data_IF_693317777054
#
_entry.id   IF_693317777054
#
_cell.length_a   1.000
_cell.length_b   1.000
_cell.length_c   1.000
_cell.angle_alpha   90.00
_cell.angle_beta   90.00
_cell.angle_gamma   90.00
#
_symmetry.space_group_name_H-M   'P 1'
#
loop_
_entity.id
_entity.type
_entity.pdbx_description
1 polymer ?
#
# COMPACT_ATOMS: atom_id res chain seq x y z
N UNK A 1 -10.21 48.11 75.21
CA UNK A 1 -8.88 47.44 74.82
C UNK A 1 -9.04 47.06 73.90
N UNK A 2 -8.51 47.43 72.63
CA UNK A 2 -8.81 46.67 71.58
C UNK A 2 -7.21 45.95 71.01
N UNK A 3 -7.88 44.13 71.02
CA UNK A 3 -7.38 43.61 70.39
C UNK A 3 -6.87 43.52 68.99
N UNK A 4 -5.89 44.05 68.24
CA UNK A 4 -5.92 44.58 66.57
C UNK A 4 -4.88 42.91 66.16
N UNK A 5 -5.52 41.85 65.46
CA UNK A 5 -4.95 40.69 65.31
C UNK A 5 -4.16 40.69 63.60
N UNK A 6 -3.12 40.27 64.42
CA UNK A 6 -1.95 40.42 63.17
C UNK A 6 -2.44 39.35 61.89
N UNK A 7 -2.39 39.68 60.42
CA UNK A 7 -2.29 38.41 59.77
C UNK A 7 -0.57 38.04 59.35
N UNK A 8 -0.75 36.53 59.62
CA UNK A 8 0.65 36.19 58.43
C UNK A 8 0.36 35.93 57.19
N UNK A 9 1.25 36.01 56.35
CA UNK A 9 1.31 36.06 54.79
C UNK A 9 1.02 34.42 54.72
N UNK A 10 0.43 33.78 54.05
CA UNK A 10 0.05 32.07 53.82
C UNK A 10 0.75 32.14 52.73
N UNK A 11 2.14 31.82 52.51
CA UNK A 11 2.70 31.32 51.13
C UNK A 11 2.42 30.09 50.23
N UNK A 12 2.06 30.36 49.15
CA UNK A 12 0.95 29.50 48.15
C UNK A 12 1.83 28.08 48.05
N UNK A 13 0.35 27.19 48.97
CA UNK A 13 1.18 25.63 48.73
C UNK A 13 1.23 25.25 47.23
N UNK A 14 2.25 25.36 46.69
CA UNK A 14 2.63 24.70 45.39
C UNK A 14 2.21 23.54 45.55
N UNK A 15 0.96 22.91 44.62
CA UNK A 15 -0.44 21.87 45.04
C UNK A 15 -0.06 21.00 44.53
N UNK A 16 0.89 20.19 45.11
CA UNK A 16 1.45 18.82 44.55
C UNK A 16 -0.34 18.16 43.92
N UNK A 17 -0.95 18.36 44.44
CA UNK A 17 -2.61 17.93 43.56
C UNK A 17 -2.02 18.44 42.02
N UNK A 18 -1.71 19.23 42.03
CA UNK A 18 -1.95 20.06 40.24
C UNK A 18 -0.66 18.88 39.46
N UNK A 19 0.33 19.04 40.54
CA UNK A 19 1.39 18.01 39.32
C UNK A 19 1.13 17.09 39.47
N UNK A 20 0.40 15.76 40.41
CA UNK A 20 0.05 14.95 39.79
C UNK A 20 -1.46 14.87 38.77
N UNK A 21 -2.00 15.47 39.17
CA UNK A 21 -3.27 15.83 38.30
C UNK A 21 -2.61 16.30 36.09
N UNK A 22 -1.10 16.46 36.74
CA UNK A 22 -0.57 17.03 35.24
C UNK A 22 0.14 15.46 34.41
N UNK A 23 0.45 15.05 35.32
CA UNK A 23 0.99 13.74 35.43
C UNK A 23 0.12 12.85 34.67
N UNK A 24 -0.78 12.48 35.48
CA UNK A 24 -1.82 11.88 35.21
C UNK A 24 -2.36 11.69 33.67
N UNK A 25 -2.63 13.24 33.61
CA UNK A 25 -3.38 13.82 32.07
C UNK A 25 -2.38 13.46 31.11
N UNK A 26 -1.26 13.80 31.44
CA UNK A 26 -0.28 13.43 30.31
C UNK A 26 0.23 11.97 30.43
N UNK A 27 0.10 11.14 30.77
CA UNK A 27 0.18 9.55 30.74
C UNK A 27 -0.98 9.38 29.98
N UNK A 28 -2.51 9.46 30.41
CA UNK A 28 -3.56 9.15 29.58
C UNK A 28 -3.18 10.01 28.18
N UNK A 29 -3.23 11.25 27.66
CA UNK A 29 -2.68 11.65 26.35
C UNK A 29 -1.64 10.78 25.63
N UNK A 30 0.02 10.06 26.42
CA UNK A 30 0.51 8.96 26.05
C UNK A 30 -0.22 8.37 25.89
N UNK A 31 -0.79 7.76 26.11
CA UNK A 31 -1.78 6.34 25.67
C UNK A 31 -2.41 6.42 24.73
N UNK A 32 -3.45 7.35 25.09
CA UNK A 32 -4.08 7.66 23.87
C UNK A 32 -3.56 7.58 22.15
N UNK A 33 -2.72 8.42 22.30
CA UNK A 33 -1.56 8.83 21.03
C UNK A 33 -0.65 7.61 20.61
N UNK A 34 -0.14 6.77 21.89
CA UNK A 34 0.39 5.94 21.26
C UNK A 34 -0.20 4.39 21.13
N UNK A 35 -1.21 4.43 21.79
CA UNK A 35 -2.66 3.35 21.67
C UNK A 35 -3.28 3.32 19.88
N UNK A 36 -3.89 4.76 19.76
CA UNK A 36 -3.92 4.84 18.27
C UNK A 36 -3.06 5.02 17.23
N UNK A 37 -2.02 5.40 17.44
CA UNK A 37 -0.83 5.00 16.72
C UNK A 37 -0.29 4.08 16.54
N UNK A 38 -0.06 2.68 17.53
CA UNK A 38 0.44 1.34 17.27
C UNK A 38 -0.13 0.64 16.56
N UNK A 39 -1.60 0.48 17.60
CA UNK A 39 -2.81 0.11 16.83
C UNK A 39 -3.45 0.08 15.41
N UNK A 40 -2.97 1.63 14.76
CA UNK A 40 -3.46 2.16 13.66
C UNK A 40 -2.27 1.50 12.72
N UNK A 41 -1.46 1.79 13.29
CA UNK A 41 -0.19 1.54 11.71
C UNK A 41 0.34 -0.16 11.73
N UNK A 42 -0.36 -1.16 12.53
CA UNK A 42 -0.33 -2.27 12.23
C UNK A 42 -1.36 -2.47 11.76
N UNK A 43 -2.52 -2.14 11.76
CA UNK A 43 -3.77 -2.28 10.94
C UNK A 43 -3.47 -1.71 9.50
N UNK A 44 -3.50 -0.36 9.25
CA UNK A 44 -3.03 0.40 8.48
C UNK A 44 -1.77 -0.38 7.07
N UNK A 45 -0.38 -1.08 8.11
CA UNK A 45 0.45 -1.59 7.53
C UNK A 45 -0.37 -3.15 6.89
N UNK A 46 -0.86 -3.96 7.63
CA UNK A 46 -1.39 -4.72 6.99
C UNK A 46 -2.48 -4.86 5.71
N UNK A 47 -3.08 -4.06 5.41
CA UNK A 47 -4.08 -3.57 4.33
C UNK A 47 -2.94 -3.07 3.47
N UNK A 48 -2.17 -2.77 3.74
CA UNK A 48 -1.07 -1.89 2.56
C UNK A 48 -0.36 -2.74 1.84
N UNK A 49 -0.13 -3.56 2.76
CA UNK A 49 0.85 -4.81 2.97
C UNK A 49 1.07 -5.77 1.28
N UNK A 50 -0.42 -6.30 1.16
CA UNK A 50 -0.62 -6.77 0.08
C UNK A 50 -0.77 -5.66 -1.42
N UNK A 51 -1.63 -4.97 -1.11
CA UNK A 51 -2.12 -4.04 -2.34
C UNK A 51 -0.97 -2.99 -2.52
N UNK A 52 0.12 -2.60 -1.80
CA UNK A 52 0.71 -1.99 -2.33
C UNK A 52 1.70 -2.94 -3.19
N UNK A 53 2.28 -3.72 -2.81
CA UNK A 53 3.40 -5.02 -3.60
C UNK A 53 2.75 -5.42 -4.73
N UNK A 54 1.11 -5.70 -4.83
CA UNK A 54 0.32 -5.96 -6.20
C UNK A 54 0.50 -4.86 -7.09
N UNK A 55 0.00 -3.73 -6.45
CA UNK A 55 -0.10 -2.68 -7.58
C UNK A 55 1.64 -2.62 -7.78
N UNK A 56 2.61 -2.19 -6.93
CA UNK A 56 3.86 -2.37 -7.75
C UNK A 56 4.43 -3.19 -9.06
N UNK A 57 4.23 -4.15 -8.76
CA UNK A 57 4.65 -5.64 -9.86
C UNK A 57 3.60 -5.29 -10.98
N UNK A 58 2.70 -4.96 -10.73
CA UNK A 58 1.65 -4.80 -12.22
C UNK A 58 2.33 -3.24 -12.60
N UNK A 59 2.50 -2.44 -11.69
CA UNK A 59 3.24 -1.17 -12.23
C UNK A 59 4.85 -1.59 -13.40
N UNK A 60 5.40 -2.41 -12.76
CA UNK A 60 6.75 -2.50 -13.26
C UNK A 60 7.02 -3.69 -14.63
N UNK A 61 5.39 -4.45 -14.55
CA UNK A 61 5.49 -4.87 -15.74
C UNK A 61 4.79 -4.29 -16.78
N UNK A 62 4.02 -3.46 -16.77
CA UNK A 62 3.55 -1.98 -17.55
C UNK A 62 4.95 -1.21 -18.01
N UNK A 63 5.92 -0.84 -17.40
CA UNK A 63 6.98 -0.56 -17.50
C UNK A 63 7.85 -0.93 -18.38
N UNK A 64 7.84 -2.10 -17.96
CA UNK A 64 8.44 -2.64 -19.22
C UNK A 64 8.01 -2.77 -20.58
N UNK A 65 6.74 -3.18 -20.50
CA UNK A 65 6.15 -3.23 -22.34
C UNK A 65 6.42 -1.54 -22.37
N UNK A 66 6.51 -0.57 -21.82
CA UNK A 66 6.47 1.09 -22.11
C UNK A 66 8.12 1.27 -22.28
N UNK A 67 8.76 0.18 -21.83
CA UNK A 67 10.67 0.25 -22.60
C UNK A 67 11.14 -0.45 -23.27
N UNK A 68 9.85 -1.06 -23.80
CA UNK A 68 10.03 -2.67 -24.79
C UNK A 68 11.04 -3.23 -24.88
N UNK A 69 11.00 -3.74 -23.21
CA UNK A 69 11.37 -4.69 -22.51
C UNK A 69 10.76 -5.80 -22.44
N UNK A 70 10.68 -6.43 -23.46
CA UNK A 70 9.35 -7.76 -23.37
C UNK A 70 9.91 -8.96 -22.28
N UNK A 71 11.46 -8.93 -22.67
CA UNK A 71 12.22 -10.12 -21.88
C UNK A 71 11.93 -10.11 -20.57
N UNK A 72 11.78 -8.49 -19.57
CA UNK A 72 11.66 -8.74 -18.24
C UNK A 72 10.31 -8.49 -17.94
N UNK A 73 9.36 -7.54 -18.98
CA UNK A 73 7.85 -8.63 -18.96
C UNK A 73 7.25 -10.01 -18.73
N UNK A 74 8.13 -10.93 -19.77
CA UNK A 74 7.71 -11.80 -19.91
C UNK A 74 8.62 -12.89 -18.02
N UNK A 75 9.88 -12.34 -17.50
CA UNK A 75 10.06 -12.72 -16.52
C UNK A 75 9.43 -12.76 -15.41
N UNK A 76 8.15 -11.80 -14.79
CA UNK A 76 7.69 -10.87 -14.43
C UNK A 76 6.47 -11.70 -14.44
N UNK A 77 5.83 -12.66 -15.60
CA UNK A 77 4.58 -13.70 -15.75
C UNK A 77 4.74 -14.86 -14.82
N UNK A 78 3.63 -14.97 -14.10
CA UNK A 78 3.65 -16.43 -13.41
C UNK A 78 3.99 -17.54 -13.77
N UNK A 79 4.17 -18.66 -13.28
CA UNK A 79 4.38 -19.90 -13.82
C UNK A 79 3.67 -20.53 -14.60
N UNK A 80 2.63 -20.15 -14.40
CA UNK A 80 0.95 -20.93 -15.54
C UNK A 80 1.25 -19.74 -16.48
N UNK A 81 1.53 -19.01 -16.63
CA UNK A 81 1.39 -18.38 -18.13
C UNK A 81 2.45 -18.55 -18.56
N UNK A 82 3.70 -18.42 -18.11
CA UNK A 82 4.65 -19.10 -18.73
C UNK A 82 5.19 -20.61 -19.44
N UNK A 83 4.06 -21.12 -18.42
CA UNK A 83 3.95 -22.88 -19.21
C UNK A 83 3.14 -22.84 -20.46
N UNK A 84 2.33 -21.45 -20.16
CA UNK A 84 1.05 -21.45 -21.66
C UNK A 84 1.83 -21.05 -22.52
N UNK A 85 2.64 -19.91 -22.72
CA UNK A 85 2.85 -18.93 -23.54
C UNK A 85 4.64 -18.95 -24.24
N UNK A 86 5.82 -19.27 -24.70
CA UNK A 86 6.72 -19.62 -25.41
C UNK A 86 7.16 -17.84 -24.83
N UNK A 87 8.19 -17.53 -24.80
CA UNK A 87 9.15 -16.12 -24.43
C UNK A 87 8.93 -15.27 -25.87
N UNK A 88 8.84 -15.90 -26.71
CA UNK A 88 9.12 -15.68 -28.59
C UNK A 88 6.96 -15.68 -28.87
N UNK A 89 6.30 -16.37 -28.44
CA UNK A 89 4.71 -15.92 -28.58
C UNK A 89 4.59 -14.89 -27.57
N UNK A 90 4.88 -14.39 -26.61
CA UNK A 90 4.51 -13.93 -25.55
C UNK A 90 4.95 -12.14 -26.91
N UNK A 91 6.61 -12.34 -27.00
CA UNK A 91 7.17 -11.05 -27.25
C UNK A 91 6.02 -10.92 -28.84
N UNK A 92 5.99 -11.67 -29.67
CA UNK A 92 5.32 -11.65 -31.08
C UNK A 92 3.87 -11.16 -30.79
N UNK A 93 3.24 -11.55 -29.56
CA UNK A 93 1.55 -11.17 -29.17
C UNK A 93 1.85 -9.51 -28.54
N UNK A 94 2.62 -9.08 -28.03
CA UNK A 94 3.18 -7.55 -27.58
C UNK A 94 3.60 -6.82 -28.46
N UNK A 95 4.12 -7.49 -29.95
CA UNK A 95 4.28 -6.50 -30.83
C UNK A 95 3.15 -6.25 -32.24
N UNK A 96 2.19 -7.05 -31.78
CA UNK A 96 1.45 -6.66 -32.42
C UNK A 96 0.32 -5.24 -32.12
N UNK A 97 0.42 -5.32 -30.48
CA UNK A 97 -0.29 -4.37 -29.59
C UNK A 97 0.15 -2.84 -30.17
N UNK A 98 -0.68 -1.52 -29.90
CA UNK A 98 0.02 -0.37 -30.50
C UNK A 98 0.78 -0.28 -28.92
N UNK A 99 1.81 0.21 -28.76
CA UNK A 99 2.83 0.94 -28.08
C UNK A 99 2.21 1.69 -26.79
N UNK A 100 2.41 1.35 -25.64
CA UNK A 100 1.79 2.10 -24.34
C UNK A 100 2.78 2.97 -24.06
N UNK A 101 2.35 4.47 -23.84
CA UNK A 101 3.56 5.85 -23.12
C UNK A 101 3.09 6.34 -22.11
N UNK A 102 1.55 6.02 -21.74
CA UNK A 102 1.62 6.07 -19.85
C UNK A 102 0.78 5.23 -19.52
N UNK A 103 0.66 5.04 -18.12
CA UNK A 103 -0.08 4.31 -17.43
C UNK A 103 -0.54 4.96 -15.83
N UNK A 104 -2.18 4.58 -15.77
CA UNK A 104 -2.58 5.22 -14.27
C UNK A 104 -2.98 4.11 -13.79
N UNK A 105 -2.89 3.79 -12.55
CA UNK A 105 -3.39 2.36 -11.77
C UNK A 105 -4.74 3.74 -11.29
N UNK A 106 -5.85 2.82 -11.42
CA UNK A 106 -7.54 3.13 -11.56
C UNK A 106 -7.97 1.78 -10.39
N UNK A 107 -7.72 0.92 -9.50
CA UNK A 107 -8.10 0.21 -8.54
C UNK A 107 -7.33 -1.18 -8.31
N UNK A 108 -6.93 -1.39 -7.36
CA UNK A 108 -6.00 -2.40 -6.67
C UNK A 108 -7.02 -3.52 -6.01
N UNK A 109 -7.23 -4.65 -5.95
CA UNK A 109 -7.90 -5.53 -5.58
C UNK A 109 -7.10 -6.98 -5.20
N UNK A 110 -7.01 -6.86 -3.94
CA UNK A 110 -6.11 -8.16 -3.22
C UNK A 110 -7.60 -9.19 -2.59
N UNK A 111 -7.27 -10.88 -3.27
CA UNK A 111 -8.26 -11.31 -2.65
C UNK A 111 -7.38 -12.57 -1.99
N UNK A 112 -7.66 -13.44 -0.90
CA UNK A 112 -6.71 -14.61 0.06
C UNK A 112 -7.86 -16.07 -0.46
N UNK A 113 -7.42 -16.68 -1.18
CA UNK A 113 -8.70 -17.89 -1.10
C UNK A 113 -8.42 -18.95 0.32
N UNK A 114 -9.64 -19.94 0.27
CA UNK A 114 -9.64 -20.63 1.61
C UNK A 114 -8.37 -21.63 0.99
N UNK A 115 -8.16 -21.73 -0.54
CA UNK A 115 -7.06 -22.36 -0.87
C UNK A 115 -5.49 -22.00 -0.20
N UNK A 116 -5.30 -21.10 0.56
CA UNK A 116 -4.40 -20.66 0.85
C UNK A 116 -3.36 -19.42 -0.43
N UNK A 117 -4.14 -19.30 -1.61
CA UNK A 117 -3.31 -18.74 -2.58
C UNK A 117 -3.98 -17.24 -2.66
N UNK A 118 -2.90 -16.17 -2.78
CA UNK A 118 -3.71 -14.68 -2.70
C UNK A 118 -3.44 -14.31 -4.07
N UNK A 119 -4.88 -13.67 -4.74
CA UNK A 119 -4.50 -13.31 -5.83
C UNK A 119 -4.68 -11.81 -5.77
N UNK A 120 -3.99 -10.85 -6.73
CA UNK A 120 -4.50 -9.20 -7.08
C UNK A 120 -5.35 -9.37 -8.53
N UNK A 121 -6.10 -8.00 -8.34
CA UNK A 121 -6.52 -7.66 -9.76
C UNK A 121 -6.08 -6.06 -9.64
N UNK A 122 -5.26 -5.43 -10.75
CA UNK A 122 -5.01 -4.23 -11.32
C UNK A 122 -5.84 -3.58 -11.87
N UNK A 123 -6.59 -2.67 -11.78
CA UNK A 123 -6.97 -2.11 -13.29
C UNK A 123 -6.31 -0.88 -13.42
N UNK A 124 -5.89 -0.67 -14.74
CA UNK A 124 -5.00 0.75 -15.17
C UNK A 124 -5.67 1.01 -16.35
N UNK A 125 -5.49 2.76 -16.63
CA UNK A 125 -5.85 3.36 -17.46
C UNK A 125 -4.67 3.41 -18.61
N UNK A 126 -4.64 2.80 -19.60
CA UNK A 126 -2.83 2.59 -20.50
C UNK A 126 -3.47 3.39 -21.50
N UNK A 127 -2.38 4.81 -21.54
CA UNK A 127 -2.66 5.82 -22.92
C UNK A 127 -1.02 4.80 -23.71
N UNK A 128 -1.58 4.71 -25.28
CA UNK A 128 -1.62 4.20 -26.11
C UNK A 128 -0.88 5.35 -27.20
N UNK A 129 0.28 4.90 -28.00
CA UNK A 129 0.71 5.80 -28.91
C UNK A 129 0.21 5.97 -29.84
N UNK A 130 -1.01 5.44 -30.36
CA UNK A 130 -2.01 6.09 -31.56
C UNK A 130 -2.62 7.21 -30.98
N UNK A 131 -2.82 7.42 -29.43
CA UNK A 131 -3.43 8.45 -29.11
C UNK A 131 -4.81 7.67 -28.09
N UNK A 132 -5.54 6.42 -27.93
CA UNK A 132 -6.68 6.16 -27.27
C UNK A 132 -5.81 6.01 -26.22
N UNK A 133 -7.04 5.55 -25.42
CA UNK A 133 -6.65 5.42 -24.33
C UNK A 133 -7.81 3.91 -23.69
N UNK A 134 -6.95 2.73 -23.61
CA UNK A 134 -7.40 1.21 -23.09
C UNK A 134 -7.68 1.12 -21.21
N UNK A 135 -8.68 0.79 -21.28
CA UNK A 135 -8.76 0.54 -19.95
C UNK A 135 -8.50 -1.14 -19.85
N UNK A 136 -7.58 -1.75 -18.58
CA UNK A 136 -7.07 -2.87 -18.88
C UNK A 136 -6.93 -3.24 -17.35
N UNK A 137 -7.32 -4.74 -16.91
CA UNK A 137 -7.34 -4.67 -15.78
C UNK A 137 -6.14 -6.66 -15.66
N UNK A 138 -5.39 -6.22 -15.04
CA UNK A 138 -4.12 -7.62 -14.57
C UNK A 138 -4.72 -8.13 -13.71
N UNK A 139 -4.46 -10.13 -14.19
CA UNK A 139 -4.58 -10.61 -13.07
C UNK A 139 -3.07 -10.63 -12.32
N UNK A 140 -2.77 -11.06 -11.38
CA UNK A 140 -1.98 -11.18 -10.03
C UNK A 140 -1.74 -12.53 -9.57
N UNK A 141 -0.98 -13.07 -9.27
CA UNK A 141 -0.76 -14.32 -8.38
C UNK A 141 0.52 -13.80 -7.31
N UNK A 142 0.49 -14.11 -5.99
CA UNK A 142 1.29 -14.20 -5.32
C UNK A 142 2.16 -16.07 -5.44
N UNK A 143 3.38 -15.82 -6.03
CA UNK A 143 3.88 -16.92 -5.91
C UNK A 143 5.43 -17.10 -5.40
N UNK A 144 5.26 -17.98 -3.87
CA UNK A 144 6.79 -18.06 -3.37
C UNK A 144 7.02 -16.93 -2.75
N UNK A 145 6.09 -16.00 -2.38
CA UNK A 145 5.88 -14.23 -1.67
C UNK A 145 5.97 -13.05 -2.56
N UNK A 146 6.49 -13.74 -4.01
CA UNK A 146 6.39 -12.21 -5.05
C UNK A 146 5.11 -12.53 -6.16
N UNK A 147 4.56 -11.46 -6.23
CA UNK A 147 3.59 -11.24 -7.06
C UNK A 147 3.56 -11.00 -8.74
N UNK A 148 3.36 -12.02 -9.88
CA UNK A 148 3.62 -12.44 -10.87
C UNK A 148 2.13 -12.40 -11.49
N UNK A 149 2.58 -11.58 -12.65
CA UNK A 149 1.17 -11.25 -13.56
C UNK A 149 0.72 -12.60 -14.24
N UNK A 150 -0.71 -12.90 -14.23
CA UNK A 150 -1.02 -14.17 -14.67
C UNK A 150 -2.16 -14.03 -15.87
N UNK A 151 -2.47 -15.05 -16.51
CA UNK A 151 -3.77 -14.88 -17.19
C UNK A 151 -3.64 -14.83 -18.64
N UNK A 152 -3.90 -14.19 -19.43
CA UNK A 152 -3.71 -13.34 -20.89
C UNK A 152 -3.00 -11.88 -20.19
N UNK A 153 -2.10 -11.78 -20.03
CA UNK A 153 -1.43 -10.54 -20.01
C UNK A 153 -1.48 -9.22 -20.90
N UNK A 154 -2.22 -9.55 -22.17
CA UNK A 154 -2.41 -8.58 -23.39
C UNK A 154 -3.56 -9.81 -24.70
#
# INVERSE_FOLDING_TARGET
MAYQSYQVPQQPQRSRTLRTVLIVVGVVLAVCCVGAGVGGYFLFRNVKDAVGPTRDAAEAFVQYLEAGNTDAAYDSLCADTRGAYTREAFAAGVAKQPKIKDHAVQGVFVNTGSNGRTTGTVTMRLTLDTGFTDQHTFVLLKENGTWRVCGQPY
#
